data_IF_773733410452
#
_entry.id   IF_773733410452
#
_cell.length_a   1.000
_cell.length_b   1.000
_cell.length_c   1.000
_cell.angle_alpha   90.00
_cell.angle_beta   90.00
_cell.angle_gamma   90.00
#
_symmetry.space_group_name_H-M   'P 1'
#
loop_
_entity.id
_entity.type
_entity.pdbx_description
1 polymer ?
#
# COMPACT_ATOMS: atom_id res chain seq x y z
N UNK A 1 13.36 -50.40 35.07
CA UNK A 1 15.25 -50.65 35.84
C UNK A 1 15.45 -48.87 35.39
N UNK A 2 14.80 -48.31 36.78
CA UNK A 2 15.22 -46.95 36.45
C UNK A 2 16.40 -46.14 37.48
N UNK A 3 17.34 -45.85 36.22
CA UNK A 3 18.56 -44.70 36.66
C UNK A 3 17.94 -43.28 36.95
N UNK A 4 18.05 -42.59 37.47
CA UNK A 4 18.23 -41.17 38.37
C UNK A 4 19.75 -40.76 38.23
N UNK A 5 19.84 -39.49 37.42
CA UNK A 5 21.03 -38.74 37.39
C UNK A 5 20.77 -37.43 37.88
N UNK A 6 21.51 -37.34 39.25
CA UNK A 6 21.54 -35.92 39.68
C UNK A 6 22.48 -35.20 40.09
N UNK A 7 22.24 -33.94 39.46
CA UNK A 7 23.02 -32.87 39.34
C UNK A 7 23.13 -31.45 40.20
N UNK A 8 24.00 -31.53 40.85
CA UNK A 8 24.59 -30.54 41.85
C UNK A 8 25.09 -29.35 41.43
N UNK A 9 25.04 -28.06 42.24
CA UNK A 9 25.26 -26.67 41.04
C UNK A 9 26.52 -26.04 42.05
N UNK A 10 27.26 -25.97 41.40
CA UNK A 10 28.34 -25.16 41.62
C UNK A 10 29.30 -24.33 40.50
N UNK A 11 29.59 -22.78 40.61
CA UNK A 11 30.12 -22.51 40.00
C UNK A 11 30.25 -20.92 39.22
N UNK A 12 30.39 -19.78 39.71
CA UNK A 12 30.21 -18.85 39.73
C UNK A 12 31.77 -18.31 39.12
N UNK A 13 31.77 -17.81 37.52
CA UNK A 13 32.69 -17.34 36.84
C UNK A 13 32.39 -16.04 36.74
N UNK A 14 32.70 -15.08 37.09
CA UNK A 14 32.75 -13.73 36.70
C UNK A 14 33.87 -13.48 35.89
N UNK A 15 33.31 -12.82 34.62
CA UNK A 15 33.92 -12.29 33.85
C UNK A 15 33.68 -11.06 33.65
N UNK A 16 34.95 -10.54 33.71
CA UNK A 16 35.11 -9.04 33.68
C UNK A 16 35.21 -8.16 32.15
N UNK A 17 34.32 -7.38 31.99
CA UNK A 17 34.37 -6.67 30.82
C UNK A 17 34.44 -5.37 30.54
N UNK A 18 35.67 -5.36 29.95
CA UNK A 18 36.47 -3.14 30.30
C UNK A 18 35.15 -2.96 29.32
N UNK A 19 34.89 -1.77 30.02
CA UNK A 19 34.21 -0.65 29.58
C UNK A 19 35.03 0.29 28.10
N UNK A 20 34.88 0.48 26.94
CA UNK A 20 35.09 1.30 26.37
C UNK A 20 34.23 2.10 26.13
N UNK A 21 34.82 3.22 26.07
CA UNK A 21 33.85 5.01 25.90
C UNK A 21 33.68 5.13 24.95
N UNK A 22 32.42 4.92 23.74
CA UNK A 22 32.39 5.19 22.43
C UNK A 22 32.08 7.26 22.16
N UNK A 23 32.50 7.61 21.51
CA UNK A 23 32.22 9.09 21.38
C UNK A 23 30.80 9.15 20.51
N UNK A 24 30.47 10.45 21.51
CA UNK A 24 29.28 10.41 20.73
C UNK A 24 29.07 11.13 19.50
N UNK A 25 28.44 10.58 18.48
CA UNK A 25 27.94 11.11 17.49
C UNK A 25 26.83 11.61 17.25
N UNK A 26 26.57 12.75 17.00
CA UNK A 26 25.42 13.76 16.53
C UNK A 26 24.93 12.88 15.50
N UNK A 27 23.65 12.31 15.70
CA UNK A 27 22.78 11.89 14.39
C UNK A 27 22.03 13.13 14.24
N UNK A 28 22.02 13.93 12.65
CA UNK A 28 21.14 14.46 11.71
C UNK A 28 19.94 13.79 11.57
N UNK A 29 19.01 14.37 12.27
CA UNK A 29 17.66 14.05 11.71
C UNK A 29 17.60 14.28 10.57
N UNK A 30 17.41 13.44 9.59
CA UNK A 30 16.56 13.46 8.56
C UNK A 30 15.23 13.16 8.57
N UNK A 31 14.80 14.61 8.32
CA UNK A 31 13.02 14.01 8.56
C UNK A 31 12.91 14.26 7.16
N UNK A 32 12.11 12.36 6.84
CA UNK A 32 11.39 12.40 5.77
C UNK A 32 10.02 12.54 5.47
N UNK A 33 9.82 13.75 5.48
CA UNK A 33 8.39 14.21 5.34
C UNK A 33 7.72 13.77 3.88
N UNK A 34 7.46 12.43 3.90
CA UNK A 34 6.50 11.34 2.99
C UNK A 34 5.56 12.24 2.79
N UNK A 35 4.72 13.10 1.94
CA UNK A 35 3.53 13.67 2.18
C UNK A 35 2.91 12.54 0.94
N UNK A 36 2.11 11.47 1.68
CA UNK A 36 0.90 11.09 0.55
C UNK A 36 -0.10 11.50 0.54
N UNK A 37 -0.04 12.35 -0.20
CA UNK A 37 -2.21 13.52 -0.88
C UNK A 37 -2.75 12.65 -1.16
N UNK A 38 -3.71 11.84 0.03
CA UNK A 38 -4.71 11.46 -0.61
C UNK A 38 -5.71 13.05 -0.51
N UNK A 39 -5.72 13.49 -1.56
CA UNK A 39 -7.00 14.29 -1.69
C UNK A 39 -8.39 13.92 -1.43
N UNK A 40 -9.30 14.08 -0.78
CA UNK A 40 -10.41 13.65 -0.74
C UNK A 40 -10.89 14.77 -1.32
N UNK A 41 -11.19 15.27 -2.20
CA UNK A 41 -12.12 16.50 -3.20
C UNK A 41 -13.41 16.35 -2.26
N UNK A 42 -13.62 17.02 -0.53
CA UNK A 42 -14.75 17.66 -0.19
C UNK A 42 -14.73 18.92 -0.62
N UNK A 43 -16.03 18.97 -1.31
CA UNK A 43 -16.51 20.22 -2.29
C UNK A 43 -17.73 20.41 -1.32
N UNK A 44 -16.79 21.75 -0.37
CA UNK A 44 -17.78 22.45 0.19
C UNK A 44 -18.41 24.05 -0.66
N UNK A 45 -19.19 24.15 -0.77
CA UNK A 45 -19.70 25.40 -1.48
C UNK A 45 -19.38 26.51 -0.38
N UNK A 46 -18.97 27.61 -0.91
CA UNK A 46 -19.10 28.87 -0.30
C UNK A 46 -20.45 29.43 -0.53
N UNK A 47 -21.37 30.09 0.54
CA UNK A 47 -22.33 30.63 -0.24
C UNK A 47 -22.05 32.10 -0.51
N UNK A 48 -22.23 32.92 -1.75
CA UNK A 48 -22.24 33.71 -2.25
C UNK A 48 -23.48 34.92 -1.58
N UNK A 49 -23.00 36.00 -1.20
CA UNK A 49 -24.36 36.66 -1.14
C UNK A 49 -24.30 37.48 -2.76
N UNK A 50 -25.78 37.53 -3.17
CA UNK A 50 -26.06 38.11 -3.98
C UNK A 50 -25.56 39.47 -3.91
N UNK A 51 -25.32 40.14 -5.04
CA UNK A 51 -25.32 41.28 -5.54
C UNK A 51 -25.84 41.76 -6.75
N UNK A 52 -26.92 42.73 -6.55
CA UNK A 52 -27.84 42.77 -8.37
C UNK A 52 -26.84 43.22 -9.08
N UNK A 53 -27.54 42.53 -10.48
CA UNK A 53 -27.62 43.05 -11.62
C UNK A 53 -26.66 44.02 -12.51
N UNK A 54 -25.99 43.22 -13.48
CA UNK A 54 -25.21 43.23 -14.36
C UNK A 54 -26.00 42.70 -15.89
N UNK A 55 -26.09 43.89 -16.90
CA UNK A 55 -26.70 43.42 -17.93
C UNK A 55 -26.29 42.12 -18.99
N UNK A 56 -27.44 40.97 -19.16
CA UNK A 56 -26.96 39.93 -19.95
C UNK A 56 -26.05 40.00 -21.49
N UNK A 57 -24.90 39.63 -21.61
CA UNK A 57 -24.39 39.32 -22.82
C UNK A 57 -24.77 37.68 -23.28
N UNK A 58 -25.29 37.63 -24.29
CA UNK A 58 -25.97 36.46 -25.07
C UNK A 58 -24.62 35.78 -25.70
N UNK A 59 -23.42 35.01 -25.21
CA UNK A 59 -22.91 34.39 -25.64
C UNK A 59 -23.51 32.66 -26.13
N UNK A 60 -23.55 32.62 -27.47
CA UNK A 60 -23.59 31.70 -27.93
C UNK A 60 -23.34 30.32 -27.23
N UNK A 61 -24.01 29.14 -27.34
CA UNK A 61 -23.33 27.77 -26.38
C UNK A 61 -22.48 27.45 -27.27
N UNK A 62 -21.50 27.07 -26.16
CA UNK A 62 -20.49 26.47 -26.73
C UNK A 62 -20.29 25.17 -27.06
N UNK A 63 -19.95 24.40 -28.36
CA UNK A 63 -19.96 22.82 -28.47
C UNK A 63 -19.86 22.45 -27.11
N UNK A 64 -20.52 21.17 -26.63
CA UNK A 64 -19.98 20.33 -25.85
C UNK A 64 -18.29 19.78 -26.09
N UNK A 65 -17.54 19.75 -25.11
CA UNK A 65 -16.22 19.06 -25.12
C UNK A 65 -16.25 17.38 -25.38
N UNK A 66 -15.91 16.84 -26.55
CA UNK A 66 -16.51 15.22 -26.46
C UNK A 66 -16.27 14.47 -25.16
N UNK A 67 -17.01 14.25 -24.74
CA UNK A 67 -17.13 13.03 -23.50
C UNK A 67 -15.43 12.44 -23.73
N UNK A 68 -15.06 11.80 -22.90
CA UNK A 68 -13.61 11.41 -23.00
C UNK A 68 -14.17 9.65 -22.95
N UNK A 69 -14.07 8.60 -23.57
CA UNK A 69 -14.21 7.37 -23.84
C UNK A 69 -14.40 6.92 -22.46
N UNK A 70 -15.15 6.35 -21.46
CA UNK A 70 -15.00 5.52 -20.03
C UNK A 70 -14.01 5.07 -20.00
N UNK A 71 -12.90 4.81 -19.04
CA UNK A 71 -11.91 3.85 -18.61
C UNK A 71 -12.35 2.55 -18.67
N UNK A 72 -11.37 1.89 -19.69
CA UNK A 72 -11.45 0.37 -19.50
C UNK A 72 -11.55 -0.11 -17.90
N UNK A 73 -13.06 -1.40 -18.04
CA UNK A 73 -13.54 -1.67 -17.14
C UNK A 73 -12.36 -2.66 -16.61
N UNK A 74 -11.71 -2.90 -15.37
CA UNK A 74 -10.67 -3.55 -14.50
C UNK A 74 -10.64 -5.10 -14.85
N UNK A 75 -10.14 -5.86 -15.54
CA UNK A 75 -10.77 -7.33 -15.55
C UNK A 75 -10.94 -7.90 -14.24
N UNK A 76 -10.47 -7.35 -13.23
CA UNK A 76 -10.70 -7.83 -11.61
C UNK A 76 -11.75 -7.70 -11.65
N UNK A 77 -12.55 -6.39 -11.53
CA UNK A 77 -13.84 -6.36 -11.35
C UNK A 77 -15.12 -6.31 -12.43
N UNK A 78 -15.14 -7.44 -13.50
CA UNK A 78 -15.68 -7.90 -14.57
C UNK A 78 -16.33 -9.32 -13.77
N UNK A 79 -17.46 -9.49 -14.03
CA UNK A 79 -18.24 -10.43 -13.28
C UNK A 79 -18.00 -11.69 -14.20
N UNK A 80 -17.59 -12.84 -13.10
CA UNK A 80 -17.04 -14.31 -14.03
C UNK A 80 -18.40 -14.34 -14.69
N UNK A 81 -17.88 -15.00 -15.81
CA UNK A 81 -18.96 -15.15 -16.69
C UNK A 81 -19.04 -16.81 -17.01
N UNK A 82 -20.54 -17.12 -16.49
CA UNK A 82 -20.45 -18.45 -16.35
C UNK A 82 -21.86 -19.43 -17.37
N UNK A 83 -21.44 -18.82 -18.70
CA UNK A 83 -21.99 -19.37 -19.71
C UNK A 83 -21.57 -20.54 -19.96
N UNK A 84 -22.48 -21.46 -20.34
CA UNK A 84 -21.91 -22.81 -21.03
C UNK A 84 -20.22 -22.81 -21.79
N UNK A 85 -19.94 -24.04 -21.58
CA UNK A 85 -18.22 -23.68 -22.28
C UNK A 85 -19.02 -24.40 -23.74
N UNK A 86 -18.01 -23.63 -25.10
CA UNK A 86 -18.51 -24.11 -26.35
C UNK A 86 -17.63 -25.52 -26.66
N UNK A 87 -18.23 -26.30 -26.18
CA UNK A 87 -17.27 -28.03 -25.75
C UNK A 87 -17.39 -28.45 -27.78
N UNK A 88 -18.00 -27.47 -28.38
CA UNK A 88 -18.07 -27.99 -29.89
C UNK A 88 -16.97 -27.61 -30.72
N UNK A 89 -16.61 -26.19 -30.41
CA UNK A 89 -15.67 -25.52 -31.09
C UNK A 89 -14.42 -25.50 -29.91
N UNK A 90 -13.36 -25.76 -30.69
CA UNK A 90 -11.69 -26.45 -30.10
C UNK A 90 -11.32 -24.44 -29.93
N UNK A 91 -10.90 -23.70 -30.50
CA UNK A 91 -10.79 -22.53 -30.89
C UNK A 91 -11.87 -22.16 -29.58
N UNK A 92 -13.15 -21.43 -29.87
CA UNK A 92 -13.92 -20.82 -28.82
C UNK A 92 -13.34 -21.01 -27.35
N UNK A 93 -13.62 -22.58 -27.11
CA UNK A 93 -13.00 -23.60 -25.80
C UNK A 93 -11.64 -22.55 -25.36
N UNK A 94 -10.35 -22.34 -26.09
CA UNK A 94 -9.55 -22.06 -25.80
C UNK A 94 -9.36 -20.39 -25.94
N UNK A 95 -9.90 -19.43 -26.43
CA UNK A 95 -10.15 -18.26 -26.37
C UNK A 95 -10.90 -17.88 -25.11
N UNK A 96 -11.93 -18.70 -24.40
CA UNK A 96 -12.45 -19.20 -23.34
C UNK A 96 -11.44 -19.07 -22.06
N UNK A 97 -10.55 -19.97 -22.05
CA UNK A 97 -9.36 -20.44 -21.35
C UNK A 97 -8.91 -19.32 -21.09
N UNK A 98 -8.11 -18.49 -22.29
CA UNK A 98 -7.57 -17.49 -22.62
C UNK A 98 -7.84 -16.18 -21.28
N UNK A 99 -9.15 -15.96 -21.68
CA UNK A 99 -9.82 -14.96 -20.70
C UNK A 99 -10.29 -15.40 -19.66
N UNK A 100 -10.57 -16.46 -18.99
CA UNK A 100 -10.50 -16.82 -17.82
C UNK A 100 -9.80 -16.98 -16.91
N UNK A 101 -8.00 -17.19 -17.54
CA UNK A 101 -6.64 -17.06 -17.47
C UNK A 101 -7.06 -15.64 -16.63
N UNK A 102 -6.76 -14.79 -17.90
CA UNK A 102 -6.64 -13.11 -17.81
C UNK A 102 -7.35 -12.63 -16.47
N UNK A 103 -8.91 -12.85 -16.92
CA UNK A 103 -9.52 -12.34 -15.47
C UNK A 103 -8.78 -12.87 -14.30
N UNK A 104 -8.37 -14.24 -14.27
CA UNK A 104 -7.84 -15.07 -12.79
C UNK A 104 -6.70 -14.30 -12.41
N UNK A 105 -5.85 -13.99 -13.30
CA UNK A 105 -4.20 -12.81 -13.02
C UNK A 105 -4.77 -11.78 -12.61
N UNK A 106 -5.74 -11.24 -12.81
CA UNK A 106 -6.46 -9.76 -12.24
C UNK A 106 -6.56 -9.85 -11.12
N UNK A 107 -7.43 -10.82 -10.66
CA UNK A 107 -8.23 -11.09 -9.33
C UNK A 107 -7.17 -11.23 -8.37
N UNK A 108 -5.90 -12.38 -9.22
CA UNK A 108 -5.26 -12.32 -8.37
C UNK A 108 -4.41 -11.66 -7.56
N UNK A 109 -3.82 -10.79 -8.80
CA UNK A 109 -3.23 -8.57 -8.41
C UNK A 109 -3.78 -8.21 -7.60
N UNK A 110 -4.98 -8.21 -7.83
CA UNK A 110 -6.02 -7.44 -6.82
C UNK A 110 -6.13 -7.92 -4.94
N UNK A 111 -6.10 -9.46 -4.93
CA UNK A 111 -5.99 -10.07 -4.09
C UNK A 111 -4.74 -9.49 -3.31
N UNK A 112 -3.76 -9.68 -3.80
CA UNK A 112 -2.43 -9.49 -3.11
C UNK A 112 -2.05 -7.86 -2.77
N UNK A 113 -2.38 -7.03 -3.59
CA UNK A 113 -3.15 -5.92 -3.46
C UNK A 113 -3.87 -4.94 -2.09
N UNK A 114 -4.84 -5.93 -1.89
CA UNK A 114 -5.94 -5.96 -0.76
C UNK A 114 -5.14 -6.33 0.32
N UNK A 115 -4.82 -7.40 -0.02
CA UNK A 115 -3.72 -7.90 1.46
C UNK A 115 -2.50 -7.01 1.52
N UNK A 116 -2.25 -6.35 1.16
CA UNK A 116 -1.29 -5.55 1.85
C UNK A 116 -1.94 -4.26 2.11
N UNK A 117 -2.76 -3.86 1.27
CA UNK A 117 -3.96 -2.49 2.10
C UNK A 117 -4.80 -2.75 3.36
N UNK A 118 -4.63 -3.76 3.63
CA UNK A 118 -5.18 -4.61 4.89
C UNK A 118 -3.98 -4.47 6.20
N UNK A 119 -3.25 -5.00 5.71
CA UNK A 119 -1.70 -4.51 6.50
C UNK A 119 -1.40 -3.52 7.16
N UNK A 120 -1.00 -2.48 6.42
CA UNK A 120 -1.18 -0.88 6.02
C UNK A 120 -1.97 -0.18 6.96
N UNK A 121 -3.29 -0.89 6.71
CA UNK A 121 -5.28 -0.05 7.67
C UNK A 121 -4.93 -0.43 8.89
N UNK A 122 -4.62 -2.20 9.44
CA UNK A 122 -3.94 -2.24 10.40
C UNK A 122 -2.97 -1.31 11.49
N UNK A 123 -2.16 -1.32 10.95
CA UNK A 123 -0.88 0.05 11.28
C UNK A 123 -1.39 0.95 11.85
N UNK A 124 -2.43 1.71 10.73
CA UNK A 124 -3.09 2.87 11.06
C UNK A 124 -4.01 2.81 11.97
N UNK A 125 -5.30 1.76 12.20
CA UNK A 125 -5.70 1.12 13.46
C UNK A 125 -5.17 1.47 14.85
N UNK A 126 -4.40 0.42 14.71
CA UNK A 126 -3.23 0.52 16.09
C UNK A 126 -2.56 1.63 16.53
N UNK A 127 -2.20 2.28 15.38
CA UNK A 127 -1.69 3.67 15.87
C UNK A 127 -2.91 4.65 16.68
N UNK A 128 -3.92 4.72 15.86
CA UNK A 128 -5.03 5.37 16.31
C UNK A 128 -5.69 5.05 17.70
N UNK A 129 -5.54 3.33 18.24
CA UNK A 129 -5.90 2.98 19.07
C UNK A 129 -4.88 3.89 19.73
N UNK A 130 -3.87 3.90 20.31
CA UNK A 130 -2.82 4.24 20.56
C UNK A 130 -2.87 5.57 21.11
N UNK A 131 -3.22 6.38 20.10
CA UNK A 131 -3.73 7.87 20.21
C UNK A 131 -5.05 8.07 21.00
N UNK A 132 -5.95 7.48 20.79
CA UNK A 132 -7.09 7.49 21.72
C UNK A 132 -6.78 7.46 23.53
N UNK A 133 -5.91 6.04 23.41
CA UNK A 133 -5.30 5.84 24.75
C UNK A 133 -4.76 7.29 25.53
N UNK A 134 -3.80 7.78 24.73
CA UNK A 134 -2.99 8.89 25.09
C UNK A 134 -3.78 9.93 24.99
N UNK A 135 -4.26 10.36 24.60
CA UNK A 135 -5.37 11.88 24.40
C UNK A 135 -6.60 11.19 25.50
N UNK A 136 -7.37 10.49 26.10
CA UNK A 136 -8.06 10.11 27.12
C UNK A 136 -7.01 10.27 28.34
N UNK A 137 -6.08 9.47 28.73
CA UNK A 137 -5.32 9.99 29.74
C UNK A 137 -4.97 11.13 29.93
N UNK A 138 -4.93 12.02 29.33
CA UNK A 138 -4.60 13.57 29.03
C UNK A 138 -5.60 14.09 29.34
N UNK A 139 -7.12 13.88 28.48
CA UNK A 139 -7.85 14.35 29.27
C UNK A 139 -8.54 13.93 30.86
N UNK A 140 -8.44 12.85 31.04
CA UNK A 140 -8.99 12.64 32.09
C UNK A 140 -7.78 13.16 33.12
N UNK A 141 -6.59 13.42 32.91
CA UNK A 141 -5.59 14.30 33.64
C UNK A 141 -5.78 15.46 33.96
N UNK A 142 -6.61 16.33 33.09
CA UNK A 142 -6.99 17.87 32.77
C UNK A 142 -8.18 17.95 33.57
N UNK A 143 -8.88 16.92 33.57
CA UNK A 143 -10.13 16.86 34.53
C UNK A 143 -10.08 16.93 35.97
N UNK A 144 -9.11 15.94 36.36
CA UNK A 144 -8.99 15.36 37.71
C UNK A 144 -7.95 16.98 38.22
N UNK A 145 -7.17 17.73 37.13
CA UNK A 145 -6.83 18.71 37.61
C UNK A 145 -7.46 20.07 37.92
N UNK A 146 -8.49 19.97 36.95
CA UNK A 146 -9.49 21.14 37.07
C UNK A 146 -10.51 21.00 38.82
N UNK A 147 -10.68 19.53 38.64
CA UNK A 147 -11.62 19.52 40.20
C UNK A 147 -10.86 19.46 41.33
N UNK A 148 -9.86 19.15 41.06
CA UNK A 148 -8.65 19.58 42.03
C UNK A 148 -8.15 20.69 42.72
N UNK A 149 -8.68 22.21 41.78
CA UNK A 149 -8.44 23.18 42.07
C UNK A 149 -10.26 23.85 42.55
N UNK A 150 -11.14 23.47 41.84
CA UNK A 150 -12.17 23.55 42.47
C UNK A 150 -12.67 23.33 43.51
N UNK A 151 -11.78 22.12 44.38
CA UNK A 151 -12.29 21.71 45.35
C UNK A 151 -11.06 22.88 46.48
N UNK A 152 -9.99 23.44 45.77
CA UNK A 152 -9.28 24.04 47.05
C UNK A 152 -9.76 25.31 46.69
N UNK A 153 -10.11 25.63 45.64
CA UNK A 153 -10.76 27.35 45.17
C UNK A 153 -12.10 27.46 46.44
N UNK A 154 -13.09 26.48 46.53
CA UNK A 154 -14.03 26.21 47.64
C UNK A 154 -13.50 26.21 49.13
N UNK A 155 -12.53 25.69 49.37
CA UNK A 155 -11.74 25.40 50.86
C UNK A 155 -11.37 26.94 50.90
N UNK A 156 -10.72 27.22 50.18
CA UNK A 156 -9.97 28.72 50.29
C UNK A 156 -11.69 29.84 50.37
N UNK A 157 -12.25 29.69 49.49
CA UNK A 157 -13.27 30.80 49.28
C UNK A 157 -14.12 30.70 51.04
N UNK A 158 -14.14 29.62 51.25
CA UNK A 158 -15.00 28.82 52.72
C UNK A 158 -13.92 29.75 54.31
N UNK A 159 -12.57 29.65 53.81
CA UNK A 159 -11.48 30.28 54.87
C UNK A 159 -11.53 31.34 54.53
N UNK A 160 -11.86 32.21 53.56
CA UNK A 160 -11.60 34.27 53.09
C UNK A 160 -12.65 34.83 53.44
N UNK A 161 -13.78 34.46 53.46
CA UNK A 161 -15.08 34.89 53.98
C UNK A 161 -15.71 35.61 52.74
N UNK A 162 -16.69 35.46 52.14
CA UNK A 162 -17.24 36.21 50.84
C UNK A 162 -17.45 37.64 51.17
N UNK A 163 -16.37 38.36 50.09
CA UNK A 163 -16.86 39.94 49.58
C UNK A 163 -16.90 40.97 50.33
N UNK A 164 -17.73 40.67 51.76
CA UNK A 164 -18.05 41.34 52.89
C UNK A 164 -16.01 41.85 53.82
N UNK A 165 -15.51 40.44 54.45
CA UNK A 165 -13.99 40.89 54.63
C UNK A 165 -13.14 41.38 53.96
N UNK A 166 -13.40 41.48 51.92
CA UNK A 166 -12.97 42.23 51.47
C UNK A 166 -12.97 43.62 51.27
N UNK A 167 -13.82 43.86 51.88
CA UNK A 167 -14.32 45.10 52.00
C UNK A 167 -13.92 46.03 53.41
N UNK A 168 -14.24 45.44 54.49
CA UNK A 168 -13.86 45.57 55.72
C UNK A 168 -12.35 45.60 55.45
N UNK A 169 -11.61 44.56 54.53
CA UNK A 169 -9.60 45.07 54.76
C UNK A 169 -9.69 46.31 54.00
N UNK A 170 -10.31 46.57 53.16
CA UNK A 170 -10.00 47.84 52.51
C UNK A 170 -10.56 48.92 53.60
N UNK A 171 -11.53 48.75 54.04
CA UNK A 171 -12.20 50.22 55.06
C UNK A 171 -10.90 50.21 56.43
N UNK A 172 -10.39 49.07 56.85
CA UNK A 172 -9.60 49.05 57.99
C UNK A 172 -8.27 49.59 58.02
N UNK A 173 -8.48 50.26 56.28
CA UNK A 173 -6.56 50.26 56.35
C UNK A 173 -6.62 51.69 56.60
N UNK A 174 -5.23 52.17 57.48
CA UNK A 174 -5.60 52.89 58.44
C UNK A 174 -4.92 54.17 57.68
N UNK A 175 -4.05 53.96 56.52
CA UNK A 175 -4.39 55.45 55.70
C UNK A 175 -4.73 55.11 54.09
N UNK A 176 -5.33 56.55 53.91
CA UNK A 176 -6.39 56.21 52.14
C UNK A 176 -4.57 55.51 51.30
N UNK A 177 -3.71 55.42 51.29
CA UNK A 177 -2.58 54.70 50.25
C UNK A 177 -2.35 53.16 50.78
N UNK A 178 -2.81 52.75 52.20
CA UNK A 178 -3.14 51.48 51.89
C UNK A 178 -4.37 50.91 51.69
N UNK A 179 -4.72 51.75 51.67
CA UNK A 179 -7.06 51.01 50.75
C UNK A 179 -6.65 51.25 49.62
N UNK A 180 -5.57 52.06 48.45
CA UNK A 180 -5.52 51.59 47.30
C UNK A 180 -4.71 50.62 47.14
N UNK A 181 -3.60 50.39 47.81
CA UNK A 181 -2.41 49.05 47.85
C UNK A 181 -3.36 47.87 47.71
N UNK A 182 -3.75 48.13 48.85
CA UNK A 182 -4.67 46.16 49.41
C UNK A 182 -5.74 46.13 48.06
N UNK A 183 -6.43 47.58 47.47
CA UNK A 183 -7.30 47.21 46.77
C UNK A 183 -6.54 46.63 45.02
N UNK A 184 -5.57 47.15 44.81
CA UNK A 184 -4.87 46.91 43.56
C UNK A 184 -4.50 45.24 43.82
N UNK A 185 -3.87 45.10 45.06
CA UNK A 185 -3.50 43.68 44.99
C UNK A 185 -4.36 42.71 45.27
N UNK A 186 -6.02 42.42 45.80
CA UNK A 186 -6.86 41.87 45.71
C UNK A 186 -7.67 41.96 44.30
N UNK A 187 -7.36 43.09 43.60
CA UNK A 187 -7.94 43.39 41.83
C UNK A 187 -6.56 42.63 41.43
N UNK A 188 -5.27 42.25 41.35
CA UNK A 188 -4.51 41.40 40.98
C UNK A 188 -4.55 40.12 41.40
N UNK A 189 -4.88 39.57 42.35
CA UNK A 189 -4.95 38.34 42.92
C UNK A 189 -6.70 37.88 41.42
N UNK A 190 -7.40 38.41 42.05
CA UNK A 190 -8.79 38.17 41.32
C UNK A 190 -8.29 37.82 39.40
N UNK A 191 -7.71 38.91 39.37
CA UNK A 191 -7.06 39.24 37.73
C UNK A 191 -6.45 37.91 37.42
N UNK A 192 -5.43 37.27 38.30
CA UNK A 192 -4.60 35.87 38.04
C UNK A 192 -5.81 34.67 38.17
N UNK A 193 -6.41 34.64 39.18
CA UNK A 193 -7.70 33.39 39.32
C UNK A 193 -8.79 33.24 38.11
N UNK A 194 -9.06 34.45 37.46
CA UNK A 194 -9.68 34.40 36.08
C UNK A 194 -8.56 33.98 34.73
N UNK A 195 -7.68 34.48 35.04
CA UNK A 195 -6.33 34.19 33.76
C UNK A 195 -6.46 32.31 33.97
N UNK A 196 -6.45 31.66 35.71
CA UNK A 196 -5.75 30.50 35.50
C UNK A 196 -7.29 29.56 34.78
N UNK A 197 -8.46 30.17 35.57
CA UNK A 197 -9.92 29.47 35.32
C UNK A 197 -9.86 29.49 33.47
N UNK A 198 -9.43 30.87 32.70
CA UNK A 198 -9.49 30.54 31.33
C UNK A 198 -8.95 29.34 31.02
N UNK A 199 -6.91 29.53 31.35
CA UNK A 199 -6.41 28.49 31.00
C UNK A 199 -6.96 27.11 30.93
N UNK A 200 -7.79 27.00 32.24
CA UNK A 200 -7.97 25.65 32.40
C UNK A 200 -9.19 24.85 31.40
N UNK A 201 -10.08 26.08 31.33
CA UNK A 201 -11.57 26.04 30.61
C UNK A 201 -10.68 25.30 29.07
N UNK A 202 -9.84 26.13 28.53
CA UNK A 202 -8.96 26.15 26.81
C UNK A 202 -8.10 24.46 27.23
N UNK A 203 -7.30 24.35 28.52
CA UNK A 203 -7.29 23.37 28.31
C UNK A 203 -7.89 22.04 28.46
N UNK A 204 -9.11 21.74 28.87
CA UNK A 204 -10.00 21.07 28.97
C UNK A 204 -11.01 20.62 27.84
N UNK A 205 -10.88 21.94 27.49
CA UNK A 205 -11.51 22.37 25.85
C UNK A 205 -10.77 21.25 24.44
N UNK A 206 -9.50 21.70 24.83
CA UNK A 206 -8.80 21.28 23.97
C UNK A 206 -8.37 19.18 24.06
N UNK A 207 -8.34 19.17 25.37
CA UNK A 207 -7.54 18.05 25.24
C UNK A 207 -9.24 16.81 25.31
N UNK A 208 -10.65 17.27 25.12
CA UNK A 208 -11.51 16.82 24.64
C UNK A 208 -11.67 16.67 23.64
N UNK A 209 -11.38 18.07 22.75
CA UNK A 209 -11.18 17.95 21.45
C UNK A 209 -10.31 16.71 20.57
N UNK A 210 -9.15 16.86 21.18
CA UNK A 210 -8.21 15.67 20.83
C UNK A 210 -8.70 14.27 20.96
N UNK A 211 -9.12 14.37 21.81
CA UNK A 211 -9.83 12.76 22.12
C UNK A 211 -11.19 12.51 21.40
N UNK A 212 -11.83 13.89 20.96
CA UNK A 212 -12.72 13.11 19.78
C UNK A 212 -12.11 13.14 18.62
N UNK A 213 -11.31 13.74 18.31
CA UNK A 213 -10.22 13.80 17.06
C UNK A 213 -9.90 12.13 16.76
N UNK A 214 -9.38 11.86 18.11
CA UNK A 214 -8.11 10.43 17.80
C UNK A 214 -9.92 9.37 18.22
N UNK A 215 -10.62 9.45 18.55
CA UNK A 215 -11.35 8.76 18.33
C UNK A 215 -12.37 8.44 16.59
N UNK A 216 -12.69 9.59 15.86
CA UNK A 216 -12.77 9.56 14.83
C UNK A 216 -11.91 9.03 13.97
N UNK A 217 -10.42 9.16 14.17
CA UNK A 217 -9.51 8.73 13.43
C UNK A 217 -9.56 7.19 13.52
N UNK A 218 -9.28 6.79 15.23
CA UNK A 218 -9.86 5.05 14.99
C UNK A 218 -11.45 4.53 14.34
N UNK A 219 -12.60 5.27 14.14
CA UNK A 219 -13.52 5.01 13.66
C UNK A 219 -12.99 4.76 11.97
N UNK A 220 -12.63 5.14 11.58
CA UNK A 220 -12.16 5.62 10.29
C UNK A 220 -11.54 4.60 9.83
N UNK A 221 -10.07 4.43 10.51
CA UNK A 221 -9.46 3.07 10.35
C UNK A 221 -10.13 1.78 10.52
N UNK A 222 -11.07 1.39 11.71
CA UNK A 222 -11.78 0.18 11.80
C UNK A 222 -12.55 0.00 10.73
N UNK A 223 -12.96 1.43 9.81
CA UNK A 223 -14.17 0.89 8.99
C UNK A 223 -13.05 0.42 7.36
N UNK A 224 -12.17 1.21 7.48
CA UNK A 224 -11.10 0.93 6.26
C UNK A 224 -10.42 -0.65 6.29
N UNK A 225 -10.32 -1.29 7.69
CA UNK A 225 -10.06 -2.34 7.76
C UNK A 225 -10.71 -3.57 7.55
N UNK A 226 -12.50 -3.10 7.94
CA UNK A 226 -13.49 -3.75 7.64
C UNK A 226 -14.16 -3.88 6.39
N UNK A 227 -14.05 -2.84 5.28
CA UNK A 227 -14.05 -2.84 4.04
C UNK A 227 -12.94 -3.30 3.33
N UNK A 228 -11.68 -3.43 3.38
CA UNK A 228 -10.60 -4.03 3.02
C UNK A 228 -10.95 -5.56 3.07
N UNK A 229 -11.14 -6.30 3.90
CA UNK A 229 -11.60 -7.55 4.23
C UNK A 229 -13.13 -8.24 3.71
N UNK A 230 -13.83 -7.07 3.64
CA UNK A 230 -14.73 -7.49 2.61
C UNK A 230 -14.68 -7.60 1.63
N UNK A 231 -13.99 -6.77 0.41
CA UNK A 231 -13.14 -7.16 -0.27
C UNK A 231 -12.57 -8.10 -1.16
N UNK A 232 -11.59 -8.55 0.38
CA UNK A 232 -10.75 -9.72 0.47
C UNK A 232 -12.14 -11.50 0.02
N UNK A 233 -13.09 -11.11 0.79
CA UNK A 233 -13.68 -12.05 0.85
C UNK A 233 -14.54 -12.24 -0.49
N UNK A 234 -14.99 -11.23 -1.21
CA UNK A 234 -15.44 -11.45 -2.35
C UNK A 234 -14.41 -11.72 -3.68
N UNK A 235 -12.87 -11.08 -3.44
CA UNK A 235 -12.20 -11.80 -3.95
C UNK A 235 -11.46 -13.16 -4.03
N UNK A 236 -12.06 -13.37 -3.22
CA UNK A 236 -11.47 -15.07 -3.01
C UNK A 236 -13.02 -15.96 -3.45
N UNK A 237 -13.79 -15.73 -2.86
CA UNK A 237 -15.36 -15.84 -3.82
C UNK A 237 -15.23 -16.14 -5.62
N UNK A 238 -14.84 -15.18 -6.12
CA UNK A 238 -14.61 -14.70 -7.41
C UNK A 238 -13.00 -15.98 -7.79
N UNK A 239 -12.22 -15.81 -7.26
CA UNK A 239 -11.57 -17.18 -7.19
C UNK A 239 -11.50 -18.41 -7.63
N UNK A 240 -12.72 -18.76 -6.57
CA UNK A 240 -12.99 -20.09 -6.38
C UNK A 240 -13.90 -20.58 -7.61
N UNK A 241 -14.43 -19.57 -7.84
CA UNK A 241 -15.59 -19.17 -9.29
C UNK A 241 -14.37 -19.53 -10.72
N UNK A 242 -13.50 -18.84 -10.98
CA UNK A 242 -12.73 -18.60 -11.95
C UNK A 242 -11.84 -20.16 -11.99
N UNK A 243 -11.14 -20.85 -10.38
CA UNK A 243 -10.75 -21.62 -10.13
C UNK A 243 -12.02 -23.08 -10.77
N UNK A 244 -12.92 -23.37 -10.54
CA UNK A 244 -13.55 -24.02 -10.63
C UNK A 244 -13.91 -24.65 -12.42
N UNK A 245 -14.22 -23.11 -13.25
CA UNK A 245 -14.79 -22.98 -14.07
C UNK A 245 -13.24 -23.39 -15.54
N UNK A 246 -11.81 -22.77 -14.43
CA UNK A 246 -10.77 -23.50 -15.11
C UNK A 246 -10.63 -25.10 -15.44
N UNK A 247 -11.14 -25.25 -14.49
CA UNK A 247 -11.23 -26.73 -14.46
C UNK A 247 -12.11 -27.59 -15.14
N UNK A 248 -13.00 -27.17 -15.04
CA UNK A 248 -14.21 -27.31 -16.15
C UNK A 248 -13.96 -27.67 -17.57
N UNK A 249 -13.02 -26.54 -18.24
CA UNK A 249 -12.39 -25.75 -19.22
C UNK A 249 -11.50 -26.60 -19.88
N UNK A 250 -10.33 -27.16 -18.42
CA UNK A 250 -9.08 -27.89 -18.54
C UNK A 250 -9.81 -29.42 -18.77
N UNK A 251 -10.50 -29.70 -18.09
CA UNK A 251 -10.74 -31.02 -18.48
C UNK A 251 -11.85 -31.35 -19.93
N UNK A 252 -12.76 -30.37 -20.78
CA UNK A 252 -12.93 -30.38 -22.08
C UNK A 252 -11.92 -29.95 -22.88
N UNK A 253 -11.13 -29.52 -22.77
CA UNK A 253 -9.20 -29.38 -23.48
C UNK A 253 -8.34 -30.74 -23.73
N UNK A 254 -8.64 -31.40 -22.42
CA UNK A 254 -8.05 -32.84 -22.43
C UNK A 254 -8.83 -33.90 -23.02
N UNK A 255 -10.31 -33.64 -23.46
CA UNK A 255 -11.16 -34.43 -24.12
C UNK A 255 -10.81 -34.08 -25.45
N UNK A 256 -9.78 -32.96 -26.03
CA UNK A 256 -9.86 -33.16 -27.49
C UNK A 256 -9.24 -33.58 -28.56
N UNK A 257 -9.45 -33.82 -29.38
CA UNK A 257 -8.58 -34.49 -30.67
C UNK A 257 -7.00 -34.30 -30.35
N UNK A 258 -6.05 -35.27 -30.90
CA UNK A 258 -4.85 -34.67 -30.81
C UNK A 258 -4.64 -33.74 -32.14
N UNK A 259 -5.33 -33.69 -33.07
CA UNK A 259 -4.97 -32.51 -34.19
C UNK A 259 -6.02 -31.22 -33.57
N UNK A 260 -6.60 -31.06 -32.77
CA UNK A 260 -7.40 -30.04 -32.16
C UNK A 260 -6.44 -29.32 -31.28
N UNK A 261 -5.52 -30.62 -30.42
CA UNK A 261 -4.74 -29.92 -29.20
C UNK A 261 -3.32 -29.09 -30.32
N UNK A 262 -3.17 -29.99 -31.58
CA UNK A 262 -2.11 -29.47 -31.78
C UNK A 262 -2.04 -28.08 -32.93
N UNK A 263 -3.07 -28.04 -34.10
CA UNK A 263 -3.58 -26.35 -34.09
C UNK A 263 -3.60 -25.69 -32.85
N UNK A 264 -3.80 -25.40 -31.98
CA UNK A 264 -3.61 -24.87 -30.73
C UNK A 264 -2.13 -24.52 -30.26
N UNK A 265 -1.31 -25.63 -30.13
CA UNK A 265 0.03 -25.21 -30.21
C UNK A 265 0.86 -24.66 -31.06
N UNK A 266 0.25 -25.15 -32.54
CA UNK A 266 0.58 -23.95 -33.48
C UNK A 266 0.70 -22.71 -33.30
N UNK A 267 -0.31 -22.19 -33.04
CA UNK A 267 -0.86 -20.80 -32.85
C UNK A 267 -0.07 -20.05 -31.81
N UNK A 268 0.12 -20.59 -30.75
CA UNK A 268 0.52 -20.62 -29.21
C UNK A 268 1.79 -21.26 -28.61
N UNK A 269 2.48 -21.77 -29.46
CA UNK A 269 3.47 -22.95 -29.54
C UNK A 269 5.24 -21.68 -28.96
N UNK A 270 5.61 -22.10 -28.44
CA UNK A 270 7.03 -21.57 -28.12
C UNK A 270 7.55 -21.48 -29.40
N UNK A 271 8.59 -20.11 -29.54
CA UNK A 271 9.43 -20.54 -30.26
C UNK A 271 10.78 -21.25 -30.00
N UNK A 272 11.62 -21.87 -31.05
CA UNK A 272 12.28 -22.92 -30.22
C UNK A 272 13.45 -21.99 -30.38
N UNK A 273 14.34 -21.73 -29.37
CA UNK A 273 15.85 -20.86 -29.21
C UNK A 273 16.70 -21.68 -28.74
N UNK A 274 17.48 -21.69 -29.40
CA UNK A 274 19.22 -22.12 -28.82
C UNK A 274 19.53 -21.32 -27.64
N UNK A 275 19.41 -21.79 -26.65
CA UNK A 275 19.48 -21.09 -24.78
C UNK A 275 21.17 -20.77 -25.23
N UNK A 276 22.20 -21.72 -25.62
CA UNK A 276 23.43 -21.04 -25.28
C UNK A 276 24.05 -19.83 -26.08
N UNK A 277 23.57 -19.72 -27.60
CA UNK A 277 23.74 -18.95 -28.73
C UNK A 277 22.75 -17.45 -28.07
N UNK A 278 21.67 -17.80 -28.27
CA UNK A 278 21.02 -16.80 -27.59
C UNK A 278 21.62 -15.90 -26.01
N UNK A 279 21.96 -16.70 -25.07
CA UNK A 279 22.40 -15.85 -23.94
C UNK A 279 23.88 -15.20 -24.46
N UNK A 280 24.54 -15.61 -25.45
CA UNK A 280 26.25 -14.75 -25.92
C UNK A 280 25.26 -13.63 -26.42
N UNK A 281 24.23 -13.59 -27.13
CA UNK A 281 23.53 -11.97 -28.03
C UNK A 281 23.32 -11.78 -26.46
N UNK A 282 22.70 -11.86 -25.99
CA UNK A 282 22.02 -11.18 -24.61
C UNK A 282 23.29 -10.71 -24.05
N UNK A 283 24.24 -11.06 -23.56
CA UNK A 283 25.89 -10.93 -23.17
C UNK A 283 26.29 -9.68 -23.94
N UNK A 284 26.24 -9.53 -24.79
CA UNK A 284 26.98 -8.88 -26.28
C UNK A 284 26.26 -7.46 -26.32
N UNK A 285 24.79 -8.08 -25.93
CA UNK A 285 23.52 -6.72 -26.27
C UNK A 285 24.28 -5.80 -25.21
N UNK A 286 23.66 -6.55 -23.56
CA UNK A 286 24.18 -6.11 -22.71
C UNK A 286 25.47 -5.13 -22.53
N UNK A 287 26.44 -5.39 -23.02
CA UNK A 287 27.93 -5.11 -22.47
C UNK A 287 28.31 -3.86 -23.41
N UNK A 288 27.57 -3.95 -24.70
CA UNK A 288 27.51 -2.99 -25.35
C UNK A 288 26.58 -2.07 -25.56
N UNK A 289 25.45 -2.01 -24.72
CA UNK A 289 24.64 -0.98 -24.66
C UNK A 289 24.59 -0.21 -23.52
N UNK A 290 23.96 1.00 -23.46
CA UNK A 290 24.13 2.21 -22.32
C UNK A 290 24.53 1.41 -21.01
N UNK A 291 24.10 0.64 -21.10
CA UNK A 291 24.30 -0.19 -19.15
C UNK A 291 25.13 -0.94 -18.99
N UNK A 292 26.47 -1.04 -20.07
CA UNK A 292 27.44 -1.73 -20.71
C UNK A 292 28.73 -1.04 -19.27
N UNK A 293 28.45 0.61 -18.95
CA UNK A 293 29.17 1.16 -17.78
C UNK A 293 29.16 0.96 -16.26
N UNK A 294 27.70 0.01 -16.01
CA UNK A 294 27.24 0.12 -14.67
C UNK A 294 27.14 -1.50 -14.73
N UNK A 295 28.66 -2.34 -14.75
CA UNK A 295 28.74 -3.86 -14.19
C UNK A 295 28.04 -3.74 -13.38
N UNK A 296 27.66 -3.86 -12.18
CA UNK A 296 26.60 -4.52 -11.56
C UNK A 296 25.01 -4.75 -11.92
N UNK A 297 24.70 -3.81 -12.28
CA UNK A 297 23.22 -3.79 -12.92
C UNK A 297 23.67 -4.62 -14.90
N UNK A 298 24.47 -4.62 -15.40
CA UNK A 298 24.55 -5.03 -16.62
C UNK A 298 24.67 -6.71 -15.90
N UNK A 299 24.95 -7.07 -15.07
CA UNK A 299 25.42 -8.31 -14.71
C UNK A 299 24.06 -8.90 -14.00
N UNK A 300 23.52 -8.32 -13.08
CA UNK A 300 22.06 -8.60 -12.54
C UNK A 300 21.14 -8.74 -13.55
N UNK A 301 20.90 -7.62 -14.76
CA UNK A 301 19.78 -8.08 -16.04
C UNK A 301 20.43 -9.38 -16.68
N UNK A 302 21.85 -9.36 -17.01
CA UNK A 302 21.81 -11.04 -17.94
C UNK A 302 21.74 -12.06 -17.04
N UNK A 303 22.11 -11.90 -15.73
CA UNK A 303 21.66 -13.16 -14.69
C UNK A 303 20.01 -13.20 -14.39
N UNK A 304 19.14 -11.89 -14.29
CA UNK A 304 18.09 -12.22 -14.07
C UNK A 304 17.36 -12.75 -15.98
N UNK A 305 18.01 -12.70 -16.85
CA UNK A 305 17.70 -13.27 -17.95
C UNK A 305 17.81 -14.92 -17.85
N UNK A 306 19.09 -14.93 -17.71
CA UNK A 306 19.44 -16.60 -17.83
C UNK A 306 18.63 -17.39 -16.71
N UNK A 307 18.22 -16.42 -15.33
CA UNK A 307 17.63 -17.56 -14.56
C UNK A 307 16.10 -17.63 -14.80
N UNK A 308 15.57 -16.74 -15.73
CA UNK A 308 14.26 -17.19 -16.28
C UNK A 308 14.13 -17.93 -17.53
N UNK A 309 15.12 -18.09 -17.96
CA UNK A 309 15.48 -18.74 -19.55
C UNK A 309 15.98 -20.43 -18.95
N UNK A 310 16.59 -20.58 -17.75
CA UNK A 310 17.00 -21.69 -16.80
C UNK A 310 14.93 -22.53 -16.57
N UNK A 311 14.19 -21.54 -16.66
CA UNK A 311 13.13 -22.06 -16.16
C UNK A 311 12.36 -22.69 -17.52
N UNK A 312 12.88 -22.64 -18.40
CA UNK A 312 11.87 -22.97 -19.85
C UNK A 312 11.50 -24.38 -19.51
N UNK A 313 10.47 -24.92 -19.61
CA UNK A 313 9.44 -26.16 -19.66
C UNK A 313 8.84 -26.16 -18.39
N UNK A 314 8.97 -25.29 -17.36
CA UNK A 314 8.41 -25.08 -16.00
C UNK A 314 7.04 -24.69 -15.92
N UNK A 315 5.84 -26.04 -15.17
CA UNK A 315 5.09 -25.60 -15.84
C UNK A 315 4.38 -24.22 -14.49
N UNK A 316 2.98 -23.69 -15.40
CA UNK A 316 2.76 -22.77 -15.23
C UNK A 316 1.72 -22.99 -13.65
N UNK A 317 1.57 -22.35 -12.85
CA UNK A 317 0.51 -22.44 -11.59
C UNK A 317 0.11 -21.25 -11.00
N UNK A 318 -0.65 -20.92 -10.83
CA UNK A 318 -0.80 -19.71 -10.56
C UNK A 318 -0.64 -19.04 -8.93
N UNK A 319 -0.21 -18.20 -8.75
CA UNK A 319 0.39 -17.20 -7.49
C UNK A 319 1.45 -18.15 -7.08
N UNK A 320 2.19 -19.19 -8.30
CA UNK A 320 3.74 -19.57 -7.73
C UNK A 320 4.50 -18.85 -8.33
N UNK A 321 5.59 -18.89 -7.43
CA UNK A 321 6.73 -17.56 -7.39
C UNK A 321 8.12 -18.90 -7.45
N UNK A 322 8.04 -19.65 -7.97
CA UNK A 322 9.10 -20.79 -8.20
C UNK A 322 9.10 -21.89 -6.87
N UNK A 323 10.73 -22.71 -6.98
CA UNK A 323 11.37 -23.05 -7.89
C UNK A 323 10.39 -23.99 -9.17
N UNK A 324 9.89 -24.09 -8.94
CA UNK A 324 9.19 -25.55 -9.39
C UNK A 324 7.76 -25.38 -10.62
N UNK A 325 7.10 -24.13 -10.25
CA UNK A 325 6.10 -23.95 -10.98
C UNK A 325 5.91 -22.08 -10.65
N UNK A 326 5.62 -21.47 -11.95
CA UNK A 326 5.55 -19.73 -11.60
C UNK A 326 4.04 -19.64 -12.84
N UNK A 327 3.59 -18.20 -12.10
CA UNK A 327 2.75 -17.52 -12.93
C UNK A 327 3.68 -16.47 -13.60
N UNK A 328 2.83 -15.51 -14.73
CA UNK A 328 3.77 -14.81 -15.26
C UNK A 328 4.92 -13.65 -14.63
N UNK A 329 4.17 -13.14 -13.66
CA UNK A 329 4.83 -12.04 -12.98
C UNK A 329 5.24 -12.65 -11.71
N UNK A 330 5.59 -13.75 -11.30
CA UNK A 330 6.23 -14.77 -10.00
C UNK A 330 7.47 -15.15 -10.53
N UNK A 331 7.46 -15.28 -12.27
CA UNK A 331 8.62 -15.84 -12.51
C UNK A 331 9.59 -14.80 -13.08
N UNK A 332 8.83 -13.59 -13.22
CA UNK A 332 10.07 -12.07 -13.20
C UNK A 332 10.23 -12.19 -11.66
N UNK A 333 9.87 -11.86 -10.66
CA UNK A 333 9.89 -11.86 -9.19
C UNK A 333 11.27 -12.80 -8.74
N UNK A 334 10.56 -13.95 -9.15
CA UNK A 334 11.89 -15.04 -8.95
C UNK A 334 13.52 -15.11 -9.91
N UNK A 335 13.36 -14.88 -10.77
CA UNK A 335 14.42 -14.46 -11.89
C UNK A 335 14.82 -13.27 -11.58
N UNK A 336 14.78 -11.83 -10.48
CA UNK A 336 15.10 -11.16 -10.08
C UNK A 336 15.80 -11.44 -8.63
N UNK A 337 15.14 -12.13 -8.08
CA UNK A 337 15.68 -12.55 -6.79
C UNK A 337 16.87 -13.35 -6.74
N UNK A 338 17.10 -14.29 -7.52
CA UNK A 338 18.47 -14.52 -8.36
C UNK A 338 19.35 -13.74 -7.87
N UNK A 339 19.21 -12.98 -8.87
CA UNK A 339 20.15 -11.95 -8.40
C UNK A 339 20.38 -10.55 -7.50
N UNK A 340 19.43 -11.10 -6.41
CA UNK A 340 19.96 -10.10 -5.07
C UNK A 340 19.06 -9.11 -5.56
N UNK A 341 17.90 -8.73 -6.51
CA UNK A 341 17.02 -7.69 -6.30
C UNK A 341 15.54 -7.76 -6.12
N UNK A 342 15.01 -6.63 -5.44
CA UNK A 342 13.17 -6.98 -5.42
C UNK A 342 12.64 -6.56 -6.19
N UNK A 343 11.88 -6.83 -6.93
CA UNK A 343 10.22 -6.03 -7.56
C UNK A 343 9.28 -6.30 -7.00
N UNK A 344 8.37 -5.54 -7.33
CA UNK A 344 6.87 -6.01 -6.87
C UNK A 344 6.56 -7.48 -7.51
N UNK A 345 5.83 -7.66 -6.92
CA UNK A 345 5.09 -9.57 -6.87
C UNK A 345 3.74 -9.34 -8.36
N UNK A 346 3.11 -8.01 -8.38
CA UNK A 346 2.47 -8.50 -9.30
C UNK A 346 2.36 -7.45 -10.30
N UNK A 347 2.16 -8.42 -11.60
CA UNK A 347 2.37 -7.72 -12.87
C UNK A 347 2.15 -6.10 -13.13
N UNK A 348 1.20 -5.12 -12.98
CA UNK A 348 0.69 -3.79 -12.54
C UNK A 348 1.80 -3.46 -11.89
N UNK A 349 2.51 -4.02 -10.54
CA UNK A 349 3.09 -2.91 -9.99
C UNK A 349 4.65 -3.19 -10.37
N UNK A 350 4.57 -4.27 -11.31
CA UNK A 350 6.20 -4.67 -12.00
C UNK A 350 6.08 -3.78 -13.08
N UNK A 351 5.36 -3.01 -14.06
CA UNK A 351 5.25 -2.12 -15.07
C UNK A 351 4.98 -0.91 -14.51
N UNK A 352 4.32 -0.55 -13.41
CA UNK A 352 4.32 0.35 -12.84
C UNK A 352 5.39 1.16 -11.92
N UNK A 353 6.62 0.33 -11.40
CA UNK A 353 7.13 -0.07 -10.28
C UNK A 353 8.89 0.29 -10.74
N UNK A 354 9.15 0.30 -12.05
CA UNK A 354 10.46 0.64 -12.60
C UNK A 354 10.55 1.78 -13.24
N UNK A 355 11.90 1.72 -13.76
CA UNK A 355 11.95 3.21 -14.78
C UNK A 355 11.41 2.85 -15.92
N UNK A 356 9.80 3.96 -16.60
CA UNK A 356 8.95 3.27 -17.88
C UNK A 356 10.18 3.11 -19.00
N UNK A 357 9.72 2.62 -19.52
CA UNK A 357 10.48 2.21 -21.20
C UNK A 357 9.22 2.01 -22.13
N UNK A 358 9.95 2.65 -23.28
CA UNK A 358 9.08 2.52 -24.74
C UNK A 358 8.87 1.38 -25.23
N UNK A 359 8.37 0.84 -25.85
CA UNK A 359 8.44 -0.03 -26.99
C UNK A 359 9.84 -0.47 -27.76
N UNK A 360 10.26 1.10 -28.44
CA UNK A 360 11.50 0.72 -29.24
C UNK A 360 12.85 0.38 -28.61
N UNK A 361 12.66 1.44 -27.31
CA UNK A 361 13.66 1.35 -26.43
C UNK A 361 14.07 0.11 -25.77
N UNK A 362 13.11 -0.92 -25.87
CA UNK A 362 13.27 -2.70 -25.06
C UNK A 362 15.06 -3.11 -24.72
N UNK A 363 15.33 -3.53 -23.95
CA UNK A 363 16.14 -4.19 -23.51
C UNK A 363 16.53 -5.75 -22.96
N UNK A 364 17.09 -6.47 -22.41
CA UNK A 364 17.21 -7.52 -22.21
C UNK A 364 16.91 -7.13 -20.75
N UNK A 365 16.17 -7.91 -20.07
CA UNK A 365 15.61 -7.54 -19.30
C UNK A 365 14.85 -6.82 -18.79
N UNK A 366 14.25 -6.06 -19.62
CA UNK A 366 13.13 -5.04 -19.05
C UNK A 366 11.84 -5.65 -19.04
N UNK A 367 10.98 -5.31 -17.85
CA UNK A 367 9.54 -6.34 -18.02
C UNK A 367 8.31 -6.05 -18.50
N UNK A 368 7.85 -6.85 -19.89
CA UNK A 368 6.90 -5.91 -20.53
C UNK A 368 5.49 -6.53 -20.00
N UNK A 369 4.96 -5.48 -19.86
CA UNK A 369 3.37 -5.50 -19.64
C UNK A 369 2.59 -6.13 -21.29
N UNK A 370 0.97 -6.74 -20.99
CA UNK A 370 0.21 -7.01 -21.83
C UNK A 370 -0.68 -6.87 -21.29
N UNK A 371 -1.56 -6.69 -22.57
CA UNK A 371 -2.85 -6.52 -22.29
C UNK A 371 -3.59 -5.09 -21.33
N UNK A 372 -5.16 -4.70 -21.72
CA UNK A 372 -5.73 -3.38 -20.81
C UNK A 372 -5.42 -4.11 -19.36
N UNK A 373 -4.64 -3.29 -18.26
CA UNK A 373 -4.63 -3.06 -17.21
C UNK A 373 -3.54 -4.00 -16.77
N UNK A 374 -2.82 -4.75 -17.94
CA UNK A 374 -1.38 -5.18 -17.21
C UNK A 374 -1.66 -6.15 -16.75
N UNK A 375 -2.42 -7.26 -17.28
CA UNK A 375 -2.76 -8.41 -17.12
C UNK A 375 -1.71 -9.50 -17.05
N UNK A 376 -1.38 -9.32 -17.75
CA UNK A 376 0.49 -10.30 -18.16
C UNK A 376 1.43 -9.89 -18.35
N UNK A 377 2.67 -10.31 -17.86
CA UNK A 377 3.76 -9.97 -18.03
C UNK A 377 4.81 -10.81 -18.35
N UNK A 378 5.99 -10.56 -19.51
CA UNK A 378 6.91 -10.93 -19.68
C UNK A 378 8.57 -10.48 -19.91
N UNK A 379 9.68 -11.17 -19.45
CA UNK A 379 11.03 -10.74 -19.54
C UNK A 379 10.95 -10.53 -21.09
N UNK A 380 11.92 -9.51 -21.99
CA UNK A 380 12.29 -8.68 -22.58
C UNK A 380 13.79 -9.44 -22.41
N UNK A 381 13.96 -10.53 -24.09
CA UNK A 381 15.19 -11.18 -24.33
C UNK A 381 16.23 -11.32 -24.93
N UNK A 382 15.95 -9.68 -26.26
CA UNK A 382 16.24 -9.40 -27.11
C UNK A 382 15.39 -9.74 -28.71
N UNK A 383 15.75 -9.71 -29.40
CA UNK A 383 15.53 -9.53 -31.07
C UNK A 383 13.97 -9.96 -31.06
N UNK A 384 13.25 -8.76 -30.51
CA UNK A 384 11.74 -9.27 -30.45
C UNK A 384 10.95 -10.03 -29.53
N UNK A 385 12.06 -10.52 -29.16
CA UNK A 385 11.66 -12.18 -27.53
C UNK A 385 11.47 -11.98 -26.70
N UNK A 386 10.26 -12.37 -26.17
CA UNK A 386 10.02 -12.27 -24.28
C UNK A 386 10.46 -13.98 -23.55
N UNK A 387 10.90 -14.15 -22.92
CA UNK A 387 10.42 -15.24 -21.94
C UNK A 387 9.03 -14.66 -20.70
N UNK A 388 7.90 -15.95 -20.96
CA UNK A 388 7.10 -15.79 -20.03
C UNK A 388 6.21 -17.15 -19.05
N UNK A 389 5.73 -17.30 -18.30
CA UNK A 389 4.38 -18.13 -17.89
C UNK A 389 3.47 -18.01 -18.72
N UNK A 390 3.36 -18.53 -19.33
CA UNK A 390 2.07 -18.12 -20.53
C UNK A 390 0.64 -18.33 -19.74
N UNK A 391 0.12 -19.55 -19.78
CA UNK A 391 -1.19 -19.72 -19.04
C UNK A 391 -1.13 -21.22 -18.64
N UNK A 392 -1.82 -21.83 -18.09
CA UNK A 392 -2.35 -23.21 -17.64
C UNK A 392 -2.22 -24.26 -19.17
N UNK A 393 -1.67 -25.19 -18.51
CA UNK A 393 -1.42 -26.01 -19.83
C UNK A 393 -0.41 -25.53 -20.69
N UNK A 394 0.42 -24.46 -20.09
CA UNK A 394 1.86 -24.15 -21.02
C UNK A 394 2.85 -23.20 -20.16
N UNK A 395 3.94 -24.49 -20.65
CA UNK A 395 4.89 -24.14 -19.87
C UNK A 395 5.52 -22.76 -20.20
N UNK A 396 6.47 -22.60 -19.31
CA UNK A 396 7.25 -21.21 -19.47
C UNK A 396 8.25 -21.35 -20.16
N UNK A 397 8.12 -20.69 -21.56
CA UNK A 397 8.27 -20.19 -23.16
C UNK A 397 9.22 -19.24 -24.00
N UNK A 398 9.74 -19.44 -24.56
CA UNK A 398 9.89 -18.20 -25.48
C UNK A 398 8.71 -17.46 -26.39
N UNK A 399 8.13 -16.53 -26.72
CA UNK A 399 7.23 -16.30 -27.58
C UNK A 399 7.47 -14.84 -27.97
N UNK A 400 7.12 -14.40 -29.10
CA UNK A 400 7.18 -13.14 -29.94
C UNK A 400 6.81 -11.49 -28.94
N UNK A 401 7.05 -10.85 -28.73
CA UNK A 401 6.73 -10.04 -27.68
C UNK A 401 5.53 -8.85 -28.71
N UNK A 402 5.31 -9.36 -29.80
CA UNK A 402 3.77 -8.81 -30.95
C UNK A 402 3.28 -9.85 -30.42
N UNK A 403 3.40 -10.94 -30.02
CA UNK A 403 2.20 -12.17 -29.85
C UNK A 403 0.71 -11.30 -28.57
N UNK A 404 1.27 -10.43 -28.35
CA UNK A 404 0.49 -9.78 -27.54
C UNK A 404 -0.08 -8.26 -27.48
N UNK A 405 -0.99 -7.96 -27.39
CA UNK A 405 -1.41 -6.46 -26.81
C UNK A 405 -0.17 -5.58 -26.18
N UNK A 406 0.82 -4.84 -26.39
CA UNK A 406 1.97 -3.96 -25.58
C UNK A 406 0.81 -3.36 -25.08
N UNK A 407 0.89 -3.04 -23.33
CA UNK A 407 0.57 -2.06 -22.45
C UNK A 407 1.13 -1.25 -21.51
N UNK A 408 3.06 -1.53 -21.19
CA UNK A 408 3.74 -0.59 -21.33
C UNK A 408 5.29 -1.60 -20.93
N UNK A 409 5.90 -1.06 -20.48
CA UNK A 409 7.48 -1.76 -20.10
C UNK A 409 8.27 -1.28 -19.08
N UNK A 410 8.65 -1.44 -18.30
CA UNK A 410 9.50 -0.93 -16.99
C UNK A 410 11.21 -1.94 -16.99
N UNK A 411 12.29 -1.18 -16.58
CA UNK A 411 13.37 -1.53 -16.20
C UNK A 411 13.88 -1.27 -14.52
N UNK A 412 13.96 -2.40 -14.22
CA UNK A 412 14.78 -2.65 -13.06
C UNK A 412 16.60 -2.56 -12.60
#
# INVERSE_FOLDING_TARGET
MWQTVSVSPTGQESLNVPTHSLPSRRRARRTVTGLLSLTLASAAAPSALADPAAPADQSAPQPAAPVAPPAPVDPADMPVDTSPLPTDDADALLDRLSAVSAQSQAVSDRVQEVTSGIGLAQQERDRAAADVERTSREAEAAQAAASAKDVTELSNAKYRGATAEQVAAIAGAGTPQAAVDRAAYINALRANDRATQTRMRESLEKAASAKSAAMRAKATADFSVSDLRHRQQELAERTSQLDTLRDQITAAVDGMSPEQKQRWVDRHGPIDVDVQTFLGQVQEAVSSGPLGSAGDVAQAVTGAVQAALGKLGAPYSWGAAGPDAFDCSGLMYWAYQQQGKSIPRTSQAQVSGGTPVSRDALQPGDIVGFYPGVTHVGMYIGDGKIVHASDYGIPVQVSSVDSMPFAGAARY
#
